data_IF_289479908881
#
_entry.id   IF_289479908881
#
_cell.length_a   1.000
_cell.length_b   1.000
_cell.length_c   1.000
_cell.angle_alpha   90.00
_cell.angle_beta   90.00
_cell.angle_gamma   90.00
#
_symmetry.space_group_name_H-M   'P 1'
#
loop_
_entity.id
_entity.type
_entity.pdbx_description
1 polymer ?
#
# COMPACT_ATOMS: atom_id res chain seq x y z
N UNK A 1 -7.01 -12.98 29.34
CA UNK A 1 -7.63 -11.65 30.35
C UNK A 1 -8.92 -10.79 29.60
N UNK A 2 -8.76 -10.73 28.56
CA UNK A 2 -9.33 -9.68 27.44
C UNK A 2 -11.32 -10.39 27.34
N UNK A 3 -12.08 -9.82 27.68
CA UNK A 3 -13.74 -9.63 27.75
C UNK A 3 -14.16 -9.24 26.40
N UNK A 4 -15.35 -9.16 26.42
CA UNK A 4 -16.20 -8.82 25.72
C UNK A 4 -16.08 -6.74 24.85
N UNK A 5 -15.76 -6.62 26.54
CA UNK A 5 -15.57 -4.75 26.58
C UNK A 5 -14.23 -4.31 27.06
N UNK A 6 -13.33 -5.46 27.27
CA UNK A 6 -12.03 -4.90 27.66
C UNK A 6 -11.19 -6.08 27.05
N UNK A 7 -10.22 -5.24 26.42
CA UNK A 7 -8.88 -6.05 25.63
C UNK A 7 -7.94 -5.34 26.77
N UNK A 8 -7.17 -6.55 26.88
CA UNK A 8 -5.57 -6.83 27.80
C UNK A 8 -4.75 -7.05 26.70
N UNK A 9 -3.36 -6.53 26.78
CA UNK A 9 -2.48 -6.69 26.40
C UNK A 9 -1.81 -6.66 26.78
N UNK A 10 -0.24 -7.14 26.44
CA UNK A 10 1.00 -6.82 27.11
C UNK A 10 1.68 -5.18 26.93
N UNK A 11 2.05 -4.99 27.63
CA UNK A 11 2.84 -3.40 27.55
C UNK A 11 3.94 -3.51 26.60
N UNK A 12 4.19 -2.81 25.59
CA UNK A 12 5.40 -2.87 25.00
C UNK A 12 5.88 -1.21 25.07
N UNK A 13 7.21 -1.49 25.62
CA UNK A 13 8.20 -0.58 25.31
C UNK A 13 8.50 -0.40 24.19
N UNK A 14 8.80 1.09 23.71
CA UNK A 14 10.17 1.39 22.35
C UNK A 14 9.79 2.49 21.90
N UNK A 15 10.64 3.20 20.58
CA UNK A 15 10.96 4.68 20.53
C UNK A 15 9.97 4.63 19.24
N UNK A 16 9.02 5.75 19.22
CA UNK A 16 8.28 6.07 18.29
C UNK A 16 9.12 6.90 16.79
N UNK A 17 7.93 6.75 15.80
CA UNK A 17 8.44 7.37 14.18
C UNK A 17 9.34 8.57 14.64
N UNK A 18 9.17 9.77 15.32
CA UNK A 18 9.98 10.94 15.61
C UNK A 18 11.72 10.40 16.39
N UNK A 19 11.55 9.52 16.66
CA UNK A 19 12.73 9.67 17.31
C UNK A 19 13.60 8.73 16.31
N UNK A 20 12.86 7.48 15.75
CA UNK A 20 13.61 6.98 14.66
C UNK A 20 13.68 7.79 12.98
N UNK A 21 13.31 9.06 12.88
CA UNK A 21 13.82 9.51 12.06
C UNK A 21 15.55 10.60 12.23
N UNK A 22 15.26 10.32 13.63
CA UNK A 22 17.27 10.95 14.15
C UNK A 22 17.97 9.90 13.70
N UNK A 23 18.17 9.10 13.95
CA UNK A 23 18.69 7.23 13.60
C UNK A 23 19.72 7.37 12.49
N UNK A 24 20.61 7.10 12.31
CA UNK A 24 21.85 6.72 11.30
C UNK A 24 20.34 6.18 10.32
N UNK A 25 21.30 6.29 9.10
CA UNK A 25 20.18 6.27 7.74
C UNK A 25 20.37 4.32 7.83
N UNK A 26 21.29 3.62 8.21
CA UNK A 26 21.63 2.17 7.85
C UNK A 26 20.39 1.94 9.17
N UNK A 27 20.33 2.02 10.60
CA UNK A 27 19.30 1.98 11.13
C UNK A 27 17.61 2.03 10.55
N UNK A 28 17.80 3.29 10.34
CA UNK A 28 16.52 3.66 8.98
C UNK A 28 16.34 2.83 7.81
N UNK A 29 16.87 2.50 7.24
CA UNK A 29 16.79 1.80 6.09
C UNK A 29 16.56 0.27 7.07
N UNK A 30 16.83 -0.13 8.33
CA UNK A 30 16.54 -1.56 8.65
C UNK A 30 14.70 -1.37 8.96
N UNK A 31 15.01 -0.81 9.58
CA UNK A 31 13.36 -0.17 10.40
C UNK A 31 12.22 -0.01 9.29
N UNK A 32 12.51 0.56 7.95
CA UNK A 32 12.04 0.79 7.01
C UNK A 32 11.69 -1.14 6.26
N UNK A 33 12.17 -1.54 6.07
CA UNK A 33 12.84 -2.84 5.68
C UNK A 33 11.79 -3.65 6.18
N UNK A 34 12.02 -3.68 7.92
CA UNK A 34 10.84 -4.42 8.85
C UNK A 34 8.83 -3.88 8.69
N UNK A 35 9.54 -2.96 8.53
CA UNK A 35 7.60 -2.42 8.06
C UNK A 35 7.19 -2.91 6.79
N UNK A 36 7.75 -2.61 5.86
CA UNK A 36 7.91 -3.12 4.19
C UNK A 36 7.51 -4.56 4.65
N UNK A 37 8.39 -5.21 5.00
CA UNK A 37 8.13 -7.00 4.92
C UNK A 37 7.21 -7.41 5.52
N UNK A 38 6.60 -6.61 6.88
CA UNK A 38 5.61 -6.82 7.80
C UNK A 38 4.24 -6.53 6.93
N UNK A 39 4.16 -4.87 5.87
CA UNK A 39 2.77 -4.98 5.31
C UNK A 39 2.63 -5.36 4.43
N UNK A 40 3.59 -5.52 3.43
CA UNK A 40 3.54 -6.76 2.05
C UNK A 40 3.33 -8.21 2.50
N UNK A 41 4.33 -8.21 3.58
CA UNK A 41 4.25 -10.26 3.50
C UNK A 41 2.71 -9.92 4.46
N UNK A 42 2.04 -9.50 5.07
CA UNK A 42 0.62 -9.86 5.76
C UNK A 42 -0.25 -9.90 5.17
N UNK A 43 -0.03 -8.94 3.80
CA UNK A 43 -1.02 -9.70 2.42
C UNK A 43 -0.82 -10.36 1.70
N UNK A 44 0.35 -11.15 1.35
CA UNK A 44 0.94 -11.75 0.38
C UNK A 44 1.08 -13.79 1.00
N UNK A 45 1.33 -13.44 2.31
CA UNK A 45 1.28 -14.36 3.15
C UNK A 45 0.25 -15.21 3.92
N UNK A 46 -0.19 -14.18 4.64
CA UNK A 46 -1.05 -14.90 5.74
C UNK A 46 -2.62 -13.88 5.08
N UNK A 47 -2.66 -13.23 3.59
CA UNK A 47 -3.93 -13.09 3.06
C UNK A 47 -4.91 -11.75 4.41
N UNK A 48 -4.00 -11.43 5.45
CA UNK A 48 -4.37 -10.43 5.96
C UNK A 48 -3.56 -8.55 5.36
N UNK A 49 -4.67 -7.65 5.17
CA UNK A 49 -4.38 -6.12 5.10
C UNK A 49 -4.79 -5.37 6.46
N UNK A 50 -3.76 -4.60 6.47
CA UNK A 50 -3.23 -3.58 7.85
C UNK A 50 -3.95 -2.67 6.69
N UNK A 51 -5.32 -1.82 6.99
CA UNK A 51 -5.44 -0.71 6.71
C UNK A 51 -5.11 1.00 7.57
N UNK A 52 -4.65 0.39 8.56
CA UNK A 52 -4.24 1.64 8.96
C UNK A 52 -2.64 1.46 9.49
N UNK A 53 -1.86 1.92 8.15
CA UNK A 53 -0.58 1.90 8.51
C UNK A 53 0.22 3.37 9.21
N UNK A 54 -0.38 3.93 10.11
CA UNK A 54 -0.38 5.55 10.29
C UNK A 54 1.47 4.96 11.21
N UNK A 55 2.10 6.47 10.98
CA UNK A 55 3.94 5.57 11.74
C UNK A 55 3.45 5.42 13.63
N UNK A 56 2.84 6.11 14.28
CA UNK A 56 1.83 6.40 15.64
C UNK A 56 1.63 5.11 16.01
N UNK A 57 1.82 3.85 14.71
CA UNK A 57 1.16 2.16 15.19
C UNK A 57 2.58 1.76 15.17
N UNK A 58 3.70 2.09 15.03
CA UNK A 58 5.40 1.20 15.12
C UNK A 58 5.95 1.79 16.18
N UNK A 59 6.92 1.16 16.69
CA UNK A 59 7.72 1.08 17.62
C UNK A 59 8.98 0.41 17.61
N UNK A 60 9.73 1.27 17.31
CA UNK A 60 11.17 0.43 17.46
C UNK A 60 12.17 0.02 18.64
N UNK A 61 11.94 -1.08 19.39
CA UNK A 61 12.35 -1.95 20.98
C UNK A 61 13.98 -1.34 20.82
N UNK A 62 14.14 -1.75 22.16
CA UNK A 62 15.73 -2.01 22.33
C UNK A 62 16.45 -2.95 21.34
N UNK A 63 15.95 -4.02 21.59
CA UNK A 63 16.46 -5.32 20.77
C UNK A 63 16.47 -5.05 19.03
N UNK A 64 16.30 -3.95 18.38
CA UNK A 64 15.94 -3.88 17.63
C UNK A 64 14.57 -4.73 16.46
N UNK A 65 14.05 -5.17 17.11
CA UNK A 65 12.29 -5.68 16.84
C UNK A 65 11.60 -4.36 16.45
N UNK A 66 10.79 -4.91 16.08
CA UNK A 66 9.23 -3.21 15.34
C UNK A 66 8.01 -4.12 16.29
N UNK A 67 7.71 -3.31 17.02
CA UNK A 67 6.59 -3.73 17.80
C UNK A 67 5.12 -2.90 16.47
N UNK A 68 4.20 -3.54 16.28
CA UNK A 68 3.03 -3.11 15.88
C UNK A 68 1.81 -3.04 16.38
N UNK A 69 1.16 -1.86 16.15
CA UNK A 69 0.42 -1.98 17.20
C UNK A 69 -1.43 -1.71 16.47
N UNK A 70 -2.22 -1.67 16.71
CA UNK A 70 -3.46 -1.48 16.38
C UNK A 70 -3.88 -2.19 14.52
N UNK A 71 -4.30 -3.00 15.27
CA UNK A 71 -5.08 -4.25 14.58
C UNK A 71 -6.69 -4.11 13.51
N UNK A 72 -7.11 -2.37 14.40
CA UNK A 72 -8.73 -2.22 14.49
C UNK A 72 -8.95 -1.93 12.85
N UNK A 73 -8.25 -1.92 12.58
CA UNK A 73 -8.67 -2.07 10.46
C UNK A 73 -7.62 -2.81 9.71
N UNK A 74 -7.94 -3.80 10.14
CA UNK A 74 -7.56 -5.44 9.11
C UNK A 74 -9.02 -5.80 8.30
N UNK A 75 -8.16 -6.04 7.39
CA UNK A 75 -8.99 -7.11 6.16
C UNK A 75 -8.38 -8.11 5.74
N UNK A 76 -9.25 -9.49 5.29
CA UNK A 76 -8.96 -10.87 4.82
C UNK A 76 -9.35 -10.71 3.49
N UNK A 77 -8.42 -11.14 2.77
CA UNK A 77 -7.88 -10.57 1.36
C UNK A 77 -8.53 -12.04 1.05
N UNK A 78 -9.60 -12.23 -0.03
CA UNK A 78 -9.12 -14.29 -0.51
C UNK A 78 -8.24 -14.13 -1.73
N UNK A 79 -7.94 -15.50 -1.72
CA UNK A 79 -6.98 -16.12 -2.64
C UNK A 79 -7.34 -15.35 -4.57
N UNK A 80 -8.24 -15.47 -4.68
CA UNK A 80 -9.05 -14.43 -5.87
C UNK A 80 -8.05 -13.18 -6.32
N UNK A 81 -8.49 -12.45 -5.13
CA UNK A 81 -7.69 -10.97 -4.90
C UNK A 81 -6.53 -10.71 -4.85
N UNK A 82 -5.82 -11.79 -3.59
CA UNK A 82 -4.26 -11.92 -3.96
C UNK A 82 -3.61 -12.14 -5.69
N UNK A 83 -4.53 -13.11 -6.25
CA UNK A 83 -4.15 -13.75 -7.71
C UNK A 83 -4.36 -12.23 -8.34
N UNK A 84 -5.25 -11.63 -8.37
CA UNK A 84 -5.40 -10.56 -9.47
C UNK A 84 -4.14 -9.35 -9.46
N UNK A 85 -4.02 -9.10 -8.08
CA UNK A 85 -3.43 -7.75 -7.92
C UNK A 85 -1.73 -8.89 -7.92
N UNK A 86 -1.39 -10.00 -7.84
CA UNK A 86 -0.20 -10.41 -8.54
C UNK A 86 -0.52 -9.96 -10.19
N UNK A 87 -1.15 -10.31 -10.51
CA UNK A 87 -1.36 -10.49 -12.41
C UNK A 87 -1.49 -9.30 -12.61
N UNK A 88 -1.90 -8.34 -12.01
CA UNK A 88 -1.21 -6.83 -12.24
C UNK A 88 -0.12 -6.73 -11.66
N UNK A 89 0.56 -6.76 -11.16
CA UNK A 89 2.10 -6.52 -10.85
C UNK A 89 3.27 -6.88 -11.37
N UNK A 90 2.39 -8.53 -12.55
CA UNK A 90 3.19 -9.13 -13.31
C UNK A 90 3.11 -8.50 -14.85
N UNK A 91 2.57 -7.96 -15.02
CA UNK A 91 1.53 -7.10 -16.10
C UNK A 91 2.85 -5.66 -16.59
N UNK A 92 2.71 -4.94 -15.02
CA UNK A 92 3.49 -4.02 -15.25
C UNK A 92 4.61 -4.49 -14.88
N UNK A 93 5.23 -5.79 -14.80
CA UNK A 93 6.74 -5.91 -14.51
C UNK A 93 7.17 -5.99 -16.28
N UNK A 94 6.13 -6.78 -16.77
CA UNK A 94 6.45 -7.23 -18.75
C UNK A 94 6.24 -5.61 -19.41
N UNK A 95 6.29 -4.60 -18.85
CA UNK A 95 5.47 -3.88 -19.69
C UNK A 95 4.61 -4.23 -20.65
N UNK A 96 3.75 -4.81 -20.20
CA UNK A 96 2.23 -5.30 -20.92
C UNK A 96 1.48 -4.39 -20.34
N UNK A 97 0.98 -3.03 -21.04
CA UNK A 97 0.37 -2.18 -20.64
C UNK A 97 -1.07 -2.71 -21.05
N UNK A 98 -1.58 -3.90 -22.02
CA UNK A 98 -2.97 -4.59 -21.93
C UNK A 98 -3.28 -5.57 -20.66
N UNK A 99 -2.35 -5.90 -20.66
CA UNK A 99 -2.62 -7.16 -19.79
C UNK A 99 -2.89 -6.61 -18.07
N UNK A 100 -1.97 -5.47 -18.02
CA UNK A 100 -2.49 -4.47 -16.96
C UNK A 100 -3.62 -3.51 -16.86
N UNK A 101 -3.89 -3.12 -17.79
CA UNK A 101 -5.47 -2.72 -17.96
C UNK A 101 -6.50 -3.71 -18.16
N UNK A 102 -6.78 -4.99 -18.20
CA UNK A 102 -7.44 -5.73 -18.05
C UNK A 102 -7.57 -6.15 -16.46
N UNK A 103 -5.92 -6.47 -15.85
CA UNK A 103 -6.16 -6.79 -14.43
C UNK A 103 -7.01 -5.61 -13.55
N UNK A 104 -6.44 -4.75 -14.16
CA UNK A 104 -7.07 -3.65 -13.17
C UNK A 104 -8.48 -3.40 -13.43
N UNK A 105 -9.01 -3.52 -14.30
CA UNK A 105 -10.57 -4.27 -14.72
C UNK A 105 -10.92 -4.70 -13.55
N UNK A 106 -10.61 -5.62 -13.76
CA UNK A 106 -10.91 -7.19 -13.10
C UNK A 106 -10.72 -6.79 -11.48
N UNK A 107 -9.67 -6.03 -11.46
CA UNK A 107 -9.67 -5.53 -9.62
C UNK A 107 -10.35 -4.33 -9.27
N UNK A 108 -11.44 -3.79 -10.26
CA UNK A 108 -12.39 -2.52 -9.93
C UNK A 108 -11.81 -0.89 -9.86
N UNK A 109 -10.45 -1.46 -10.43
CA UNK A 109 -9.67 0.18 -10.57
C UNK A 109 -10.08 1.12 -11.44
N UNK A 110 -10.62 0.14 -12.65
CA UNK A 110 -10.70 0.90 -13.75
C UNK A 110 -12.12 0.45 -14.79
N UNK A 111 -13.42 1.41 -14.40
CA UNK A 111 -14.89 1.03 -14.62
C UNK A 111 -15.40 0.56 -16.26
N UNK A 112 -14.42 1.26 -17.00
CA UNK A 112 -14.23 0.98 -18.63
C UNK A 112 -12.72 0.93 -19.26
N UNK A 113 -12.35 -0.12 -19.37
CA UNK A 113 -11.07 -0.05 -20.07
C UNK A 113 -11.29 0.19 -21.73
N UNK A 114 -12.00 -0.13 -22.46
CA UNK A 114 -12.31 0.47 -23.88
C UNK A 114 -11.73 2.17 -23.79
N UNK A 115 -12.38 2.70 -22.86
CA UNK A 115 -12.05 4.40 -22.57
C UNK A 115 -10.83 5.12 -21.94
N UNK A 116 -9.69 3.80 -21.21
CA UNK A 116 -8.43 4.17 -21.10
C UNK A 116 -7.37 3.54 -21.84
N UNK A 117 -6.55 4.27 -22.37
CA UNK A 117 -5.35 4.28 -23.01
C UNK A 117 -4.00 3.45 -22.38
N UNK A 118 -3.74 1.87 -22.64
CA UNK A 118 -3.28 1.38 -21.98
C UNK A 118 -2.16 1.84 -21.24
N UNK A 119 -1.17 2.33 -22.25
CA UNK A 119 -0.19 2.80 -22.29
C UNK A 119 -0.15 3.47 -21.09
N UNK A 120 -0.92 4.77 -21.76
CA UNK A 120 -0.65 6.01 -20.56
C UNK A 120 -1.36 5.90 -18.79
N UNK A 121 -2.16 4.59 -18.72
CA UNK A 121 -2.02 3.73 -17.27
C UNK A 121 -1.53 3.22 -16.71
N UNK A 122 0.03 2.33 -17.56
CA UNK A 122 0.79 1.99 -17.94
C UNK A 122 2.46 2.92 -17.02
N UNK A 123 2.39 4.11 -17.56
CA UNK A 123 3.04 5.34 -17.24
C UNK A 123 2.88 5.47 -15.68
N UNK A 124 1.25 6.12 -15.33
CA UNK A 124 0.73 6.00 -14.44
C UNK A 124 1.43 4.40 -13.24
N UNK A 125 1.16 3.79 -13.42
CA UNK A 125 1.11 3.02 -12.41
C UNK A 125 2.78 2.66 -12.05
N UNK A 126 3.27 2.96 -12.92
CA UNK A 126 4.96 3.20 -13.03
C UNK A 126 5.62 4.06 -12.08
N UNK A 127 4.69 5.51 -12.03
CA UNK A 127 4.85 6.63 -11.55
C UNK A 127 5.13 6.27 -10.69
N UNK A 128 3.80 6.07 -9.51
CA UNK A 128 3.07 5.34 -8.61
C UNK A 128 3.68 4.46 -7.68
N UNK A 129 4.14 3.07 -8.42
CA UNK A 129 3.82 1.77 -7.86
C UNK A 129 5.62 1.33 -8.55
N UNK A 130 6.36 1.85 -9.47
CA UNK A 130 7.35 1.09 -9.83
C UNK A 130 8.40 1.59 -9.09
N UNK A 131 8.44 1.87 -8.10
CA UNK A 131 9.47 1.57 -7.13
C UNK A 131 9.33 0.54 -6.39
N UNK A 132 9.14 -0.07 -6.29
CA UNK A 132 8.46 -1.69 -5.31
C UNK A 132 7.77 -2.71 -6.68
N UNK A 133 7.94 -2.39 -7.77
CA UNK A 133 8.34 -3.14 -9.28
C UNK A 133 9.62 -4.00 -9.56
N UNK A 134 10.31 -3.11 -9.48
CA UNK A 134 12.11 -3.06 -9.77
C UNK A 134 12.84 -3.87 -8.61
N UNK A 135 12.96 -5.58 -9.27
CA UNK A 135 14.11 -6.25 -8.38
C UNK A 135 15.68 -5.36 -8.41
N UNK A 136 15.63 -4.16 -7.45
CA UNK A 136 16.66 -3.57 -6.90
C UNK A 136 16.59 -2.62 -5.65
N UNK A 137 17.24 -2.15 -5.19
CA UNK A 137 17.36 -1.14 -4.35
C UNK A 137 17.34 0.00 -4.36
N UNK A 138 15.81 0.82 -3.74
CA UNK A 138 15.31 2.15 -4.44
C UNK A 138 15.42 3.19 -3.10
N UNK A 139 15.94 3.98 -3.28
CA UNK A 139 16.11 5.24 -2.25
C UNK A 139 14.45 6.30 -2.99
N UNK A 140 13.80 5.62 -1.52
CA UNK A 140 12.41 6.88 -1.75
C UNK A 140 12.97 8.14 -1.01
N UNK A 141 13.48 9.13 -1.82
CA UNK A 141 13.31 10.26 -1.20
C UNK A 141 12.35 11.32 -0.98
N UNK A 142 12.35 12.30 -0.28
CA UNK A 142 11.40 13.11 -0.30
C UNK A 142 10.58 14.17 -1.32
N UNK A 143 11.59 14.45 -2.32
CA UNK A 143 11.20 14.94 -3.66
C UNK A 143 10.55 14.04 -4.47
N UNK A 144 11.11 12.61 -4.23
CA UNK A 144 10.29 11.49 -5.13
C UNK A 144 8.53 11.35 -4.52
N UNK A 145 9.04 11.34 -3.19
CA UNK A 145 7.06 11.45 -2.88
C UNK A 145 6.48 12.38 -3.05
N UNK A 146 7.28 13.76 -2.87
CA UNK A 146 6.57 15.32 -3.20
C UNK A 146 6.20 15.15 -4.86
N UNK A 147 7.12 14.56 -5.54
CA UNK A 147 6.12 14.98 -7.36
C UNK A 147 5.16 13.71 -7.20
N UNK A 148 5.42 12.58 -6.70
CA UNK A 148 3.85 10.95 -6.78
C UNK A 148 3.10 12.42 -5.89
N UNK A 149 3.28 12.95 -5.24
CA UNK A 149 1.95 13.71 -4.39
C UNK A 149 1.22 15.36 -5.57
N UNK A 150 2.25 15.44 -6.18
CA UNK A 150 1.62 16.87 -6.98
C UNK A 150 1.08 16.06 -8.47
N UNK A 151 1.78 14.91 -8.88
CA UNK A 151 0.76 14.55 -10.23
C UNK A 151 -0.04 14.07 -9.75
N UNK A 152 -0.53 13.22 -8.39
CA UNK A 152 -1.94 12.45 -8.33
C UNK A 152 -3.49 13.53 -7.93
N UNK A 153 -2.49 14.95 -6.76
CA UNK A 153 -3.52 15.96 -6.52
C UNK A 153 -3.50 16.91 -7.51
N UNK A 154 -2.84 17.35 -8.67
CA UNK A 154 -3.40 18.13 -9.42
C UNK A 154 -4.65 17.87 -10.12
N UNK A 155 -5.66 18.45 -10.12
CA UNK A 155 -6.80 18.34 -10.64
C UNK A 155 -6.85 19.04 -12.05
N UNK A 156 -5.53 19.88 -12.46
CA UNK A 156 -5.20 19.76 -14.39
C UNK A 156 -4.09 18.32 -15.02
N UNK A 157 -3.88 17.77 -13.64
CA UNK A 157 -2.95 16.75 -14.13
C UNK A 157 -4.18 15.77 -14.91
N UNK A 158 -3.38 14.98 -16.30
CA UNK A 158 -4.30 13.86 -16.69
C UNK A 158 -4.59 12.96 -16.25
N UNK A 159 -3.92 12.59 -15.16
CA UNK A 159 -3.92 11.13 -13.87
C UNK A 159 -5.14 11.47 -12.93
N UNK A 160 -4.87 12.88 -12.66
CA UNK A 160 -6.35 13.22 -11.95
C UNK A 160 -7.82 13.03 -12.69
N UNK A 161 -7.60 12.97 -14.10
CA UNK A 161 -9.46 13.03 -14.93
C UNK A 161 -9.83 11.26 -15.41
N UNK A 162 -7.77 10.84 -14.65
CA UNK A 162 -8.20 9.24 -15.01
C UNK A 162 -8.86 8.79 -14.02
N UNK A 163 -8.16 9.24 -12.88
CA UNK A 163 -8.68 8.80 -11.16
C UNK A 163 -10.30 8.74 -11.61
N UNK A 164 -10.56 10.20 -11.56
CA UNK A 164 -12.23 10.32 -10.95
C UNK A 164 -12.89 10.18 -12.05
N UNK A 165 -12.44 10.05 -13.30
CA UNK A 165 -13.52 9.73 -14.19
C UNK A 165 -13.76 8.14 -14.36
N UNK A 166 -12.78 7.06 -13.88
CA UNK A 166 -12.80 5.87 -14.50
C UNK A 166 -12.49 4.70 -13.16
N UNK A 167 -12.40 5.58 -11.82
CA UNK A 167 -11.96 4.45 -11.02
C UNK A 167 -13.67 4.59 -10.76
N UNK A 168 -13.89 3.14 -10.39
CA UNK A 168 -14.70 3.04 -9.79
C UNK A 168 -14.71 3.57 -8.31
N UNK A 169 -16.13 4.03 -7.53
CA UNK A 169 -16.16 4.65 -6.34
C UNK A 169 -15.93 3.57 -5.54
N UNK A 170 -15.15 2.87 -4.54
CA UNK A 170 -14.91 1.95 -3.71
C UNK A 170 -16.06 1.53 -3.47
N UNK A 171 -16.63 0.25 -3.87
CA UNK A 171 -18.08 -0.38 -3.80
C UNK A 171 -18.53 -0.30 -2.54
N UNK A 172 -20.20 -0.31 -2.79
CA UNK A 172 -20.70 0.02 -1.14
C UNK A 172 -20.07 -1.14 0.06
N UNK A 173 -19.85 -2.49 -0.67
CA UNK A 173 -19.50 -3.27 0.15
C UNK A 173 -18.11 -2.97 0.78
N UNK A 174 -17.22 -2.64 0.43
CA UNK A 174 -15.81 -2.67 0.65
C UNK A 174 -15.54 -0.82 1.96
N UNK A 175 -16.82 0.19 1.41
CA UNK A 175 -17.12 0.70 2.59
C UNK A 175 -18.15 0.50 3.60
N UNK A 176 -18.93 -0.66 3.42
CA UNK A 176 -19.53 -1.29 4.75
C UNK A 176 -18.30 -2.14 5.63
N UNK A 177 -17.60 -2.53 4.83
CA UNK A 177 -16.44 -3.97 5.59
C UNK A 177 -15.39 -3.01 6.79
N UNK A 178 -15.35 -1.44 6.06
CA UNK A 178 -14.47 -0.87 7.43
C UNK A 178 -15.54 0.12 8.13
N UNK A 179 -16.61 -0.08 8.11
CA UNK A 179 -18.00 0.30 9.26
C UNK A 179 -18.15 -0.48 9.95
N UNK A 180 -17.96 -1.97 10.33
CA UNK A 180 -18.11 -3.20 11.49
C UNK A 180 -16.85 -3.22 11.92
#
# INVERSE_FOLDING_TARGET
LSRRRVLVSDYVEGEGFEAVKRLPQDERDIYGEIIFRFCFGSIYHLQHFNADTHPGNYLLMEDGRVAFLDFGMTKRLSPDQIQLEQRAIDAAGRDDAEALREALHDLGFVANPDRVEAERLMEHVKMVGGWYMEDREVQITPERVMKMVEVTSDPRSDFFDLVRRESLPASREQNEACSR
#
